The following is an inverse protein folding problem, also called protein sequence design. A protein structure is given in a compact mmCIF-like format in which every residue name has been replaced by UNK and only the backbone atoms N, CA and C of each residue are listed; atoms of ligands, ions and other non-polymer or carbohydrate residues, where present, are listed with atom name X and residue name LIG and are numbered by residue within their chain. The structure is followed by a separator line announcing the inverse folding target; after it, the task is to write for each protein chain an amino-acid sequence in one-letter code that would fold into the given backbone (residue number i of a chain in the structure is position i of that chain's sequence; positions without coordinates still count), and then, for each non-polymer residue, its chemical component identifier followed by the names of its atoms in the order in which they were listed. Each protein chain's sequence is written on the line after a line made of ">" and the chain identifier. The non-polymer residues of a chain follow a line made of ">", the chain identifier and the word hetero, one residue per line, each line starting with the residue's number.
data_IF_384944222124
#
_entry.id   IF_384944222124
#
_cell.length_a   1.000
_cell.length_b   1.000
_cell.length_c   1.000
_cell.angle_alpha   90.00
_cell.angle_beta   90.00
_cell.angle_gamma   90.00
#
_symmetry.space_group_name_H-M   'P 1'
#
loop_
_entity.id
_entity.type
_entity.pdbx_description
1 polymer ?
#
# COMPACT_ATOMS: atom_id res chain seq x y z
N UNK A 1 -7.29 -6.10 -10.89
CA UNK A 1 -5.76 -7.06 -11.61
C UNK A 1 -5.64 -6.72 -12.53
N UNK A 2 -6.95 -7.45 -13.41
CA UNK A 2 -6.89 -8.00 -14.88
C UNK A 2 -6.10 -6.76 -15.56
N UNK A 3 -6.39 -5.64 -15.06
CA UNK A 3 -5.77 -3.80 -16.39
C UNK A 3 -4.90 -4.06 -15.68
N UNK A 4 -4.32 -4.11 -14.55
CA UNK A 4 -2.42 -4.35 -13.97
C UNK A 4 -1.87 -5.40 -15.43
N UNK A 5 -2.70 -6.57 -15.39
CA UNK A 5 -2.21 -7.57 -15.90
C UNK A 5 -2.25 -7.43 -17.33
N UNK A 6 -3.13 -7.11 -17.62
CA UNK A 6 -3.28 -6.27 -19.28
C UNK A 6 -2.07 -5.47 -19.42
N UNK A 7 -1.94 -4.24 -19.06
CA UNK A 7 -0.99 -3.42 -19.26
C UNK A 7 0.28 -3.64 -19.15
N UNK A 8 1.06 -4.89 -18.44
CA UNK A 8 2.04 -5.10 -18.05
C UNK A 8 2.48 -6.02 -19.37
N UNK A 9 1.34 -6.86 -19.97
CA UNK A 9 1.77 -7.83 -21.53
C UNK A 9 1.97 -6.64 -22.04
N UNK A 10 1.97 -5.57 -22.60
CA UNK A 10 2.42 -4.92 -23.59
C UNK A 10 3.56 -3.77 -23.27
N UNK A 11 4.52 -4.24 -21.92
CA UNK A 11 5.58 -3.32 -21.98
C UNK A 11 7.04 -4.17 -21.83
N UNK A 12 7.64 -3.19 -22.30
CA UNK A 12 9.10 -3.90 -22.93
C UNK A 12 9.73 -4.79 -21.59
N UNK A 13 10.37 -5.49 -21.90
CA UNK A 13 11.53 -6.20 -21.12
C UNK A 13 12.31 -5.47 -20.15
N UNK A 14 13.15 -4.70 -20.49
CA UNK A 14 13.54 -3.36 -19.60
C UNK A 14 12.54 -2.34 -18.77
N UNK A 15 12.03 -1.88 -20.00
CA UNK A 15 10.83 -1.30 -18.86
C UNK A 15 10.30 -1.72 -17.74
N UNK A 16 9.87 -3.34 -17.83
CA UNK A 16 9.11 -3.92 -17.06
C UNK A 16 10.62 -4.29 -15.26
N UNK A 17 11.61 -4.52 -16.03
CA UNK A 17 12.51 -4.44 -14.79
C UNK A 17 12.62 -3.12 -14.00
N UNK A 18 12.65 -2.30 -14.43
CA UNK A 18 12.86 -1.40 -14.01
C UNK A 18 11.21 -0.81 -12.73
N UNK A 19 10.17 -1.17 -13.53
CA UNK A 19 9.13 -0.85 -12.76
C UNK A 19 8.66 -2.03 -11.63
N UNK A 20 9.92 -3.51 -11.66
CA UNK A 20 9.68 -4.58 -11.04
C UNK A 20 10.63 -3.68 -9.92
N UNK A 21 11.89 -3.05 -10.03
CA UNK A 21 12.73 -2.70 -8.98
C UNK A 21 12.47 -1.50 -8.31
N UNK A 22 11.34 -0.78 -9.12
CA UNK A 22 11.11 0.38 -8.27
C UNK A 22 10.08 -0.14 -7.33
N UNK A 23 9.22 -1.41 -7.84
CA UNK A 23 8.22 -2.06 -7.04
C UNK A 23 8.81 -2.53 -5.58
N UNK A 24 9.63 -3.34 -5.92
CA UNK A 24 10.74 -4.16 -4.73
C UNK A 24 11.18 -2.83 -3.87
N UNK A 25 11.66 -1.93 -4.71
CA UNK A 25 12.17 -0.86 -3.11
C UNK A 25 10.78 0.00 -2.47
N UNK A 26 9.67 0.41 -3.08
CA UNK A 26 9.10 0.37 -2.62
C UNK A 26 8.13 -0.47 -1.77
N UNK A 27 7.76 -1.62 -2.03
CA UNK A 27 7.59 -3.05 -1.26
C UNK A 27 8.62 -2.60 -0.14
N UNK A 28 10.10 -2.70 0.25
CA UNK A 28 10.80 -2.90 1.18
C UNK A 28 10.82 -1.34 2.10
N UNK A 29 10.18 -0.52 1.72
CA UNK A 29 9.61 0.79 2.84
C UNK A 29 8.39 0.46 2.99
N UNK A 30 7.83 -0.34 2.67
CA UNK A 30 6.26 -0.69 2.87
C UNK A 30 6.46 -1.65 4.46
N UNK A 31 7.14 -2.68 3.87
CA UNK A 31 7.26 -3.97 5.16
C UNK A 31 7.97 -2.79 6.43
N UNK A 32 9.31 -2.22 5.75
CA UNK A 32 9.54 -1.31 6.84
C UNK A 32 9.03 -0.50 8.11
N UNK A 33 7.65 0.25 7.41
CA UNK A 33 7.08 0.83 7.87
C UNK A 33 5.82 0.16 8.85
N UNK A 34 5.34 -0.92 8.36
CA UNK A 34 4.60 -2.10 8.75
C UNK A 34 5.48 -2.77 10.21
N UNK A 35 6.40 -2.66 9.99
CA UNK A 35 7.21 -3.40 11.36
C UNK A 35 7.22 -2.44 12.15
N UNK A 36 7.80 -1.13 11.60
CA UNK A 36 8.00 -0.15 12.92
C UNK A 36 6.63 0.17 13.58
N UNK A 37 5.33 0.23 13.09
CA UNK A 37 4.13 -0.01 13.51
C UNK A 37 3.79 -0.86 14.34
N UNK A 38 4.14 -2.23 14.09
CA UNK A 38 4.00 -3.30 14.85
C UNK A 38 4.75 -3.35 16.21
N UNK A 39 6.08 -2.89 15.90
CA UNK A 39 7.17 -3.54 16.83
C UNK A 39 6.77 -2.05 18.10
N UNK A 40 6.43 -1.10 17.79
CA UNK A 40 6.20 -0.15 18.41
C UNK A 40 4.71 0.26 19.02
N UNK A 41 3.76 -0.69 18.58
CA UNK A 41 2.57 -1.00 19.23
C UNK A 41 1.60 0.02 18.72
N UNK A 42 1.82 0.70 17.66
CA UNK A 42 1.22 2.32 17.31
C UNK A 42 0.03 1.93 16.58
N UNK A 43 -1.26 0.83 16.46
CA UNK A 43 -2.31 0.37 15.78
C UNK A 43 -1.74 -0.51 14.89
N UNK A 44 -2.81 -0.21 14.04
CA UNK A 44 -2.53 -1.54 12.66
C UNK A 44 -2.82 -0.63 11.52
N UNK A 45 -2.11 0.56 11.28
CA UNK A 45 -2.11 1.23 9.89
C UNK A 45 -1.06 2.01 10.46
N UNK A 46 -0.91 1.98 8.69
CA UNK A 46 0.52 3.45 8.81
C UNK A 46 0.52 3.87 7.10
N UNK A 47 0.91 4.84 7.12
CA UNK A 47 1.41 5.23 5.55
C UNK A 47 2.48 5.56 5.35
N UNK A 48 2.57 5.06 4.04
CA UNK A 48 4.13 5.56 3.38
C UNK A 48 3.75 6.15 2.11
N UNK A 49 4.83 7.53 1.96
CA UNK A 49 4.87 8.04 0.94
C UNK A 49 5.81 8.32 -0.12
N UNK A 50 5.73 8.77 -1.43
CA UNK A 50 6.99 8.44 -2.16
C UNK A 50 7.07 7.10 -2.81
N UNK A 51 5.79 6.72 -2.93
CA UNK A 51 6.01 5.05 -3.62
C UNK A 51 6.18 5.89 -5.33
N UNK A 52 6.98 4.95 -5.84
CA UNK A 52 6.72 5.28 -7.17
C UNK A 52 6.16 4.02 -7.71
N UNK A 53 5.52 3.05 -7.39
CA UNK A 53 4.92 2.19 -7.80
C UNK A 53 3.63 2.34 -7.46
N UNK A 54 2.69 2.77 -6.82
CA UNK A 54 1.20 3.04 -5.59
C UNK A 54 0.67 2.35 -6.49
N UNK A 55 0.08 2.00 -6.84
CA UNK A 55 -0.83 1.20 -7.58
C UNK A 55 -0.88 -0.52 -7.44
N UNK A 56 0.83 -0.30 -8.37
CA UNK A 56 1.09 -2.02 -8.09
C UNK A 56 1.08 -2.52 -6.21
N UNK A 57 1.80 -1.35 -5.73
CA UNK A 57 1.66 -2.22 -4.64
C UNK A 57 0.19 -1.95 -3.64
N UNK A 58 -0.68 -1.12 -3.90
CA UNK A 58 -1.62 -1.31 -3.21
C UNK A 58 -2.61 -2.64 -3.81
N UNK A 59 -1.78 -3.27 -5.27
CA UNK A 59 -2.51 -4.33 -5.69
C UNK A 59 -1.90 -5.69 -4.78
N UNK A 60 -0.25 -5.46 -4.48
CA UNK A 60 -0.17 -6.65 -4.20
C UNK A 60 -0.63 -6.72 -3.00
N UNK A 61 -0.55 -5.45 -2.10
CA UNK A 61 -1.02 -5.50 -0.66
C UNK A 61 -2.24 -5.99 -0.15
N UNK A 62 -3.61 -5.10 -1.22
CA UNK A 62 -5.12 -6.13 -1.09
C UNK A 62 -4.85 -7.98 -1.19
N UNK A 63 -4.17 -7.94 -2.25
CA UNK A 63 -3.85 -9.93 -2.50
C UNK A 63 -3.32 -10.60 -0.93
N UNK A 64 -2.73 -9.67 -0.10
CA UNK A 64 -2.60 -10.53 0.91
C UNK A 64 -3.08 -9.93 2.47
N UNK A 65 -4.34 -9.57 2.02
CA UNK A 65 -5.20 -9.42 3.10
C UNK A 65 -5.37 -7.85 3.53
N UNK A 66 -4.56 -6.73 3.15
CA UNK A 66 -4.72 -5.40 3.97
C UNK A 66 -5.81 -4.95 3.15
N UNK A 67 -5.86 -3.32 3.76
CA UNK A 67 -6.66 -2.54 3.17
C UNK A 67 -6.05 -1.29 2.63
N UNK A 68 -6.12 -0.71 1.51
CA UNK A 68 -5.41 0.38 1.45
C UNK A 68 -6.38 1.60 0.57
N UNK A 69 -5.51 2.61 1.44
CA UNK A 69 -6.38 3.71 0.63
C UNK A 69 -5.19 5.23 0.14
N UNK A 70 -5.47 5.61 -0.65
CA UNK A 70 -4.56 6.57 -1.23
C UNK A 70 -4.38 8.16 -0.40
N UNK A 71 -3.38 8.28 -0.11
CA UNK A 71 -3.27 9.18 0.81
C UNK A 71 -2.56 10.37 -0.24
N UNK A 72 -2.97 11.83 -0.07
CA UNK A 72 -2.08 12.93 -0.63
C UNK A 72 -2.10 13.89 0.45
N UNK A 73 -0.34 14.48 0.36
CA UNK A 73 -0.25 15.05 1.73
C UNK A 73 -0.73 16.44 1.45
N UNK A 74 -0.75 17.20 2.37
CA UNK A 74 -1.43 18.92 2.39
C UNK A 74 0.32 19.95 2.05
N UNK A 75 -0.59 21.06 1.80
CA UNK A 75 0.50 22.18 1.08
C UNK A 75 1.22 21.76 -0.62
N UNK A 76 1.79 22.62 -0.78
CA UNK A 76 2.21 22.58 -2.24
C UNK A 76 3.18 21.54 -2.09
N UNK A 77 4.11 21.37 -1.30
CA UNK A 77 5.08 20.41 -2.00
C UNK A 77 4.36 18.73 -1.68
N UNK A 78 3.51 18.73 -0.85
CA UNK A 78 3.23 17.30 -0.33
C UNK A 78 2.44 17.16 -1.52
N UNK A 79 1.55 17.72 -2.22
CA UNK A 79 0.71 17.30 -3.71
C UNK A 79 1.42 16.36 -3.92
N UNK A 80 2.30 16.16 -4.69
CA UNK A 80 3.29 15.94 -5.09
C UNK A 80 3.71 14.10 -4.60
N UNK A 81 3.34 13.97 -3.57
CA UNK A 81 3.77 12.82 -2.66
C UNK A 81 2.46 11.59 -3.04
N UNK A 82 3.20 10.50 -3.70
CA UNK A 82 2.51 9.38 -3.88
C UNK A 82 2.41 8.96 -2.21
N UNK A 83 1.33 8.59 -1.34
CA UNK A 83 1.09 8.19 -0.38
C UNK A 83 0.26 6.92 -0.52
N UNK A 84 0.40 5.89 0.58
CA UNK A 84 -0.54 4.70 0.82
C UNK A 84 -0.77 4.59 2.21
N UNK A 85 -2.03 4.56 2.51
CA UNK A 85 -2.56 3.79 4.34
C UNK A 85 -2.43 2.69 4.08
N UNK A 86 -1.74 2.19 4.90
CA UNK A 86 -1.71 0.45 4.34
C UNK A 86 -2.24 0.31 6.04
N UNK A 87 -3.99 -0.82 6.03
CA UNK A 87 -4.51 -1.01 6.97
C UNK A 87 -4.63 -2.70 7.40
N UNK A 88 -4.18 -3.05 8.70
CA UNK A 88 -4.29 -4.37 8.87
C UNK A 88 -5.38 -4.93 10.00
N UNK A 89 -6.41 -3.68 10.24
CA UNK A 89 -6.97 -4.02 11.31
C UNK A 89 -8.52 -4.95 10.61
N UNK A 90 -8.55 -5.65 11.14
CA UNK A 90 -9.33 -7.47 10.58
C UNK A 90 -10.86 -6.30 10.40
N UNK A 91 -11.27 -5.64 9.72
CA UNK A 91 -12.84 -4.84 9.38
C UNK A 91 -13.81 -5.79 9.42
N UNK A 92 -13.76 -6.71 8.83
CA UNK A 92 -14.86 -7.81 9.32
C UNK A 92 -15.15 -7.71 11.31
N UNK A 93 -14.25 -7.73 12.08
CA UNK A 93 -14.40 -8.11 13.28
C UNK A 93 -14.79 -7.12 13.69
N UNK A 94 -14.66 -5.56 13.17
CA UNK A 94 -15.03 -4.54 13.52
C UNK A 94 -16.19 -4.31 13.19
N UNK A 95 -16.67 -4.76 12.25
CA UNK A 95 -18.12 -4.60 12.06
C UNK A 95 -19.10 -5.55 12.70
N UNK A 96 -18.14 -6.67 13.03
CA UNK A 96 -19.10 -7.33 14.25
C UNK A 96 -19.15 -6.50 15.24
N UNK A 97 -17.80 -6.02 15.63
CA UNK A 97 -17.81 -5.55 16.62
C UNK A 97 -18.60 -5.17 16.84
N UNK A 98 -18.73 -4.75 16.16
CA UNK A 98 -19.91 -3.62 16.41
C UNK A 98 -20.58 -4.35 17.01
N UNK A 99 -20.68 -5.36 17.20
CA UNK A 99 -21.83 -5.91 17.66
C UNK A 99 -21.11 -6.49 18.50
N UNK A 100 -20.21 -6.47 18.75
CA UNK A 100 -19.73 -6.82 19.84
C UNK A 100 -20.26 -6.15 20.98
N UNK A 101 -19.94 -5.13 20.56
CA UNK A 101 -19.96 -4.05 21.56
C UNK A 101 -21.02 -4.68 22.55
N UNK A 102 -21.16 -5.14 21.98
CA UNK A 102 -21.87 -5.57 22.95
C UNK A 102 -22.22 -6.09 24.15
#
# INVERSE_FOLDING_TARGET
>A
MKDVLYAVKNIRADELNKITDELDADMLAVWKSITETVVRGNGRETIVWRLNQRDLVRIRLEDLGYACKEEYGNGPESCFKNGLRIIWRNDNAEVEETCDDI
#
